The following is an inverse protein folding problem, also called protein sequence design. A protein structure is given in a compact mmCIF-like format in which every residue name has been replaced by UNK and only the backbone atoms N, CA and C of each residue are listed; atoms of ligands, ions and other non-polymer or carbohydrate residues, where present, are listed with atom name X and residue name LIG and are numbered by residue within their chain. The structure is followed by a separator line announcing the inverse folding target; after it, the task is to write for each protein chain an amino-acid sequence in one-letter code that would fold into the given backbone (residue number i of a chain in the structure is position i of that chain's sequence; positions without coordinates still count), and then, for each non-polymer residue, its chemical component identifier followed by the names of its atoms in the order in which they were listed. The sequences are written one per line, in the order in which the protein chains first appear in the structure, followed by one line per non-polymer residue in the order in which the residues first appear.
data_IF_204790223223
#
_entry.id   IF_204790223223
#
_cell.length_a   1.000
_cell.length_b   1.000
_cell.length_c   1.000
_cell.angle_alpha   90.00
_cell.angle_beta   90.00
_cell.angle_gamma   90.00
#
_symmetry.space_group_name_H-M   'P 1'
#
loop_
_entity.id
_entity.type
_entity.pdbx_description
1 polymer ?
#
# COMPACT_ATOMS: atom_id res chain seq x y z
N UNK A 1 -25.04 4.78 -9.73
CA UNK A 1 -24.83 5.99 -8.75
C UNK A 1 -23.17 6.21 -8.17
N UNK A 2 -23.30 7.50 -9.00
CA UNK A 2 -21.84 8.15 -8.63
C UNK A 2 -22.10 8.32 -6.99
N UNK A 3 -21.00 7.53 -6.44
CA UNK A 3 -21.12 7.86 -4.78
C UNK A 3 -20.26 8.88 -4.10
N UNK A 4 -20.05 9.79 -4.93
CA UNK A 4 -19.12 10.92 -4.91
C UNK A 4 -19.50 11.99 -5.47
N UNK A 5 -20.20 13.49 -4.95
CA UNK A 5 -20.42 14.63 -6.17
C UNK A 5 -18.79 14.94 -6.66
N UNK A 6 -19.45 16.17 -7.60
CA UNK A 6 -17.52 17.01 -8.31
C UNK A 6 -17.00 17.54 -7.23
N UNK A 7 -17.41 18.26 -6.02
CA UNK A 7 -16.87 18.81 -4.98
C UNK A 7 -16.39 17.56 -4.39
N UNK A 8 -16.60 16.75 -4.05
CA UNK A 8 -16.14 15.76 -3.05
C UNK A 8 -14.87 15.16 -3.86
N UNK A 9 -15.24 14.89 -4.89
CA UNK A 9 -13.94 14.42 -5.39
C UNK A 9 -12.94 15.02 -6.07
N UNK A 10 -13.03 16.58 -6.14
CA UNK A 10 -11.97 17.55 -6.03
C UNK A 10 -11.41 17.71 -4.87
N UNK A 11 -12.30 17.32 -3.79
CA UNK A 11 -11.51 17.34 -2.29
C UNK A 11 -10.33 16.21 -1.72
N UNK A 12 -11.05 14.84 -2.67
CA UNK A 12 -9.84 13.99 -2.56
C UNK A 12 -8.80 14.05 -3.24
N UNK A 13 -8.29 15.06 -4.30
CA UNK A 13 -7.53 15.19 -4.95
C UNK A 13 -6.11 16.03 -3.96
N UNK A 14 -6.77 16.82 -3.00
CA UNK A 14 -6.06 17.79 -2.15
C UNK A 14 -6.10 17.04 -1.38
N UNK A 15 -6.76 16.23 -0.46
CA UNK A 15 -6.73 15.49 0.54
C UNK A 15 -5.38 14.80 0.87
N UNK A 16 -5.68 13.83 -0.18
CA UNK A 16 -4.75 12.75 -0.84
C UNK A 16 -3.35 12.84 -1.14
N UNK A 17 -3.02 14.26 -2.05
CA UNK A 17 -2.12 14.90 -2.09
C UNK A 17 -0.53 15.01 -1.17
N UNK A 18 -0.56 15.34 0.05
CA UNK A 18 0.95 15.08 0.91
C UNK A 18 1.08 13.24 0.94
N UNK A 19 -0.07 12.58 1.24
CA UNK A 19 -0.03 11.26 1.40
C UNK A 19 1.05 10.28 0.03
N UNK A 20 0.33 10.97 -0.78
CA UNK A 20 0.98 10.85 -2.54
C UNK A 20 2.30 10.71 -2.38
N UNK A 21 3.20 11.98 -2.49
CA UNK A 21 4.12 12.41 -1.91
C UNK A 21 4.89 11.44 -1.02
N UNK A 22 4.48 11.04 0.06
CA UNK A 22 5.17 10.51 0.91
C UNK A 22 5.22 8.63 0.38
N UNK A 23 3.85 8.31 0.24
CA UNK A 23 4.45 6.86 -0.56
C UNK A 23 4.97 7.28 -1.57
N UNK A 24 5.67 8.18 -2.31
CA UNK A 24 6.21 7.89 -3.66
C UNK A 24 7.63 7.77 -3.15
N UNK A 25 7.86 9.10 -1.95
CA UNK A 25 9.51 8.62 -1.37
C UNK A 25 9.40 7.44 -0.82
N UNK A 26 8.56 7.22 -0.16
CA UNK A 26 8.96 5.58 0.53
C UNK A 26 8.89 4.18 -0.29
N UNK A 27 8.35 4.62 -1.70
CA UNK A 27 8.60 3.76 -2.46
C UNK A 27 9.77 3.63 -3.03
N UNK A 28 10.54 4.81 -3.37
CA UNK A 28 12.00 4.68 -4.28
C UNK A 28 13.06 4.38 -3.53
N UNK A 29 12.92 4.80 -1.81
CA UNK A 29 13.57 4.55 -0.47
C UNK A 29 13.58 2.83 -0.62
N UNK A 30 12.43 2.22 -0.50
CA UNK A 30 12.41 0.56 -0.94
C UNK A 30 13.16 -0.24 -2.11
N UNK A 31 12.57 0.77 -2.77
CA UNK A 31 13.33 0.19 -4.17
C UNK A 31 14.99 0.07 -4.59
N UNK A 32 15.47 1.69 -3.85
CA UNK A 32 17.08 2.08 -3.91
C UNK A 32 17.62 1.03 -2.79
N UNK A 33 17.15 0.59 -2.07
CA UNK A 33 17.45 0.14 -0.55
C UNK A 33 17.86 -1.51 -0.81
N UNK A 34 16.68 -2.29 -1.62
CA UNK A 34 16.55 -3.44 -2.10
C UNK A 34 17.64 -3.75 -3.25
N UNK A 35 17.76 -2.97 -4.42
CA UNK A 35 18.84 -2.83 -5.31
C UNK A 35 20.21 -2.73 -4.42
N UNK A 36 20.54 -2.06 -3.48
CA UNK A 36 21.73 -1.95 -3.14
C UNK A 36 21.93 -3.15 -1.77
N UNK A 37 21.04 -3.49 -1.15
CA UNK A 37 21.28 -4.95 -0.26
C UNK A 37 21.84 -5.92 -1.63
N UNK A 38 20.70 -6.36 -2.77
CA UNK A 38 21.11 -7.26 -3.10
C UNK A 38 22.43 -7.36 -4.43
N UNK A 39 22.92 -5.97 -4.64
CA UNK A 39 24.26 -6.11 -5.16
C UNK A 39 25.58 -5.81 -4.37
N UNK A 40 24.99 -6.04 -2.82
CA UNK A 40 26.25 -6.18 -1.92
C UNK A 40 26.34 -7.60 -1.55
N UNK A 41 25.23 -8.26 -1.63
CA UNK A 41 25.55 -9.88 -1.68
C UNK A 41 25.63 -10.12 0.07
N UNK A 42 25.61 -9.22 0.97
CA UNK A 42 25.15 -9.55 2.61
C UNK A 42 24.18 -10.02 2.91
N UNK A 43 23.47 -10.40 2.30
CA UNK A 43 21.50 -11.39 2.61
C UNK A 43 21.40 -11.89 1.41
N UNK A 44 21.02 -13.52 1.78
CA UNK A 44 20.33 -13.84 1.01
C UNK A 44 19.11 -13.84 0.31
N UNK A 45 19.23 -14.09 -1.09
CA UNK A 45 18.30 -13.28 -2.27
C UNK A 45 16.86 -13.66 -1.46
N UNK A 46 16.33 -14.96 -1.20
CA UNK A 46 14.96 -15.37 -0.41
C UNK A 46 14.83 -14.35 0.91
N UNK A 47 15.60 -14.30 1.58
CA UNK A 47 15.26 -13.44 3.44
C UNK A 47 15.38 -11.82 2.84
N UNK A 48 16.13 -11.25 1.99
CA UNK A 48 15.95 -10.12 1.11
C UNK A 48 14.79 -9.81 0.38
N UNK A 49 14.02 -10.75 -0.19
CA UNK A 49 12.49 -10.68 -0.91
C UNK A 49 11.74 -10.66 0.19
N UNK A 50 12.29 -11.96 1.46
CA UNK A 50 10.81 -11.61 1.95
C UNK A 50 10.59 -10.85 3.08
N UNK A 51 12.16 -9.74 3.30
CA UNK A 51 12.25 -8.37 4.12
C UNK A 51 11.27 -7.33 3.38
N UNK A 52 11.45 -7.66 1.81
CA UNK A 52 11.08 -6.50 1.16
C UNK A 52 9.66 -6.41 0.84
N UNK A 53 8.84 -8.48 1.00
CA UNK A 53 7.89 -8.10 1.18
C UNK A 53 6.45 -7.52 2.20
N UNK A 54 7.81 -8.25 3.41
CA UNK A 54 6.68 -7.99 4.63
C UNK A 54 6.79 -6.28 4.78
N UNK A 55 7.85 -5.49 4.27
CA UNK A 55 7.88 -3.88 4.59
C UNK A 55 6.51 -3.40 3.65
N UNK A 56 6.69 -3.89 2.90
CA UNK A 56 5.22 -3.31 1.47
C UNK A 56 3.89 -4.09 2.32
N UNK A 57 3.79 -5.42 2.81
CA UNK A 57 2.67 -5.71 3.40
C UNK A 57 1.92 -4.82 4.78
N UNK A 58 3.61 -4.31 5.08
CA UNK A 58 3.01 -3.13 6.19
C UNK A 58 2.87 -1.74 5.67
N UNK A 59 3.64 -1.28 4.67
CA UNK A 59 2.93 -0.24 3.99
C UNK A 59 2.01 -0.37 3.70
N UNK A 60 0.94 -1.66 2.63
CA UNK A 60 -0.70 -1.17 2.37
C UNK A 60 -1.07 -1.17 3.82
N UNK A 61 -0.86 -1.80 5.00
CA UNK A 61 -1.72 -1.84 6.28
C UNK A 61 -1.73 -0.52 6.35
N UNK A 62 -0.88 0.36 6.89
CA UNK A 62 -0.62 1.37 7.18
C UNK A 62 -1.16 2.46 6.30
N UNK A 63 -1.07 2.42 5.10
CA UNK A 63 -1.60 3.23 3.93
C UNK A 63 -2.97 2.96 4.06
N UNK A 64 -3.68 2.19 3.86
CA UNK A 64 -5.15 1.21 4.14
C UNK A 64 -6.03 1.77 5.75
N UNK A 65 -5.00 2.16 6.76
CA UNK A 65 -5.58 2.54 8.12
C UNK A 65 -5.78 3.93 7.61
N UNK A 66 -4.90 4.76 7.60
CA UNK A 66 -4.80 6.17 7.50
C UNK A 66 -5.63 6.90 6.82
N UNK A 67 -6.18 5.93 5.12
CA UNK A 67 -6.92 6.47 4.14
C UNK A 67 -8.39 6.23 4.87
N UNK A 68 -8.27 5.39 5.91
CA UNK A 68 -9.87 5.21 5.84
C UNK A 68 -9.82 5.87 8.03
N UNK A 69 -9.02 6.38 7.99
CA UNK A 69 -9.14 7.70 9.23
C UNK A 69 -9.53 8.83 8.51
N UNK A 70 -8.60 9.28 7.58
CA UNK A 70 -8.21 10.59 6.77
C UNK A 70 -9.90 10.58 6.16
N UNK A 71 -10.63 9.28 5.58
CA UNK A 71 -11.86 9.31 5.05
C UNK A 71 -12.90 10.22 6.22
N UNK A 72 -12.67 8.76 7.16
CA UNK A 72 -13.91 9.39 8.49
C UNK A 72 -13.66 10.59 9.30
N UNK A 73 -12.70 11.42 9.04
CA UNK A 73 -12.23 12.61 9.59
C UNK A 73 -12.61 13.50 8.80
N UNK A 74 -12.98 13.55 7.87
CA UNK A 74 -13.48 14.14 6.29
C UNK A 74 -14.92 14.05 5.86
N UNK A 75 -15.43 13.21 6.98
CA UNK A 75 -16.83 12.95 6.62
C UNK A 75 -17.51 12.37 5.41
N UNK A 76 -16.52 11.70 4.37
CA UNK A 76 -16.63 11.13 3.13
C UNK A 76 -17.92 9.92 3.48
N UNK A 77 -18.64 9.53 2.63
CA UNK A 77 -19.97 9.07 2.85
C UNK A 77 -19.45 7.17 3.31
N UNK A 78 -20.00 6.63 3.98
CA UNK A 78 -19.77 5.39 4.31
C UNK A 78 -19.73 4.67 3.22
N UNK A 79 -20.66 4.25 2.52
CA UNK A 79 -20.54 3.39 1.16
C UNK A 79 -19.27 3.18 0.54
N UNK A 80 -19.06 4.61 0.35
CA UNK A 80 -17.20 5.13 -0.35
C UNK A 80 -16.28 4.36 0.40
N UNK A 81 -16.42 4.72 1.89
CA UNK A 81 -15.31 4.06 2.82
C UNK A 81 -15.14 2.61 2.68
N UNK A 82 -16.35 2.17 2.39
CA UNK A 82 -16.82 0.80 3.02
C UNK A 82 -16.03 0.02 1.31
N UNK A 83 -15.93 1.00 0.22
CA UNK A 83 -15.87 0.49 -1.00
C UNK A 83 -13.87 0.50 -1.10
N UNK A 84 -13.21 1.88 -0.48
CA UNK A 84 -12.21 2.12 -0.08
C UNK A 84 -11.67 0.90 0.87
N UNK A 85 -12.20 -0.15 1.30
CA UNK A 85 -11.43 -0.99 2.14
C UNK A 85 -11.18 -2.04 1.71
N UNK A 86 -12.60 -2.34 1.05
CA UNK A 86 -12.74 -3.19 0.08
C UNK A 86 -11.52 -3.15 -1.05
N UNK A 87 -11.53 -2.70 -1.74
CA UNK A 87 -10.17 -2.34 -2.23
C UNK A 87 -9.21 -2.42 -2.28
N UNK A 88 -8.84 -2.44 -0.91
CA UNK A 88 -7.31 -2.24 0.18
C UNK A 88 -7.18 -3.60 0.56
N UNK A 89 -8.68 -4.31 1.25
CA UNK A 89 -8.27 -5.80 1.40
C UNK A 89 -7.97 -6.66 -0.07
N UNK A 90 -8.57 -6.02 -1.00
CA UNK A 90 -8.21 -7.06 -2.23
C UNK A 90 -6.60 -6.66 -2.72
N UNK A 91 -6.28 -5.73 -2.25
CA UNK A 91 -4.56 -5.72 -2.93
C UNK A 91 -3.66 -6.81 -1.50
N UNK A 92 -4.19 -6.33 -0.40
CA UNK A 92 -3.67 -7.26 0.67
C UNK A 92 -3.64 -8.51 0.58
N UNK A 93 -4.74 -9.26 0.11
CA UNK A 93 -5.16 -10.72 -0.29
C UNK A 93 -4.27 -10.79 -1.20
N UNK A 94 -3.81 -9.42 -2.61
CA UNK A 94 -2.77 -10.66 -3.82
C UNK A 94 -1.82 -10.49 -3.17
N UNK A 95 -0.76 -9.19 -2.46
CA UNK A 95 0.77 -9.33 -1.55
C UNK A 95 0.15 -10.55 -1.13
N UNK A 96 -0.44 -10.81 -0.35
CA UNK A 96 -0.24 -12.34 0.65
C UNK A 96 -0.45 -13.79 -0.41
N UNK A 97 -0.81 -13.87 -1.62
CA UNK A 97 -1.05 -14.91 -2.49
C UNK A 97 0.48 -14.82 -2.97
N UNK A 98 0.30 -13.73 -3.33
CA UNK A 98 1.95 -13.63 -4.30
C UNK A 98 3.34 -14.18 -3.15
N UNK A 99 2.69 -13.54 -1.87
CA UNK A 99 3.62 -14.08 -0.92
C UNK A 99 4.11 -15.51 -0.63
N UNK A 100 2.46 -16.20 -0.29
CA UNK A 100 2.95 -17.63 -0.08
C UNK A 100 3.11 -18.57 -1.18
N UNK A 101 2.67 -18.06 -3.01
CA UNK A 101 3.02 -18.71 -4.09
C UNK A 101 4.37 -18.35 -4.19
N UNK A 102 5.41 -17.48 -3.72
CA UNK A 102 7.02 -17.54 -3.66
C UNK A 102 7.51 -18.25 -2.92
N UNK A 103 7.13 -18.44 -1.90
CA UNK A 103 7.49 -19.37 -1.01
C UNK A 103 7.28 -20.57 -1.32
N UNK A 104 5.87 -21.27 -1.73
CA UNK A 104 5.90 -22.43 -2.13
C UNK A 104 6.65 -22.84 -3.21
N UNK A 105 6.82 -21.79 -4.13
CA UNK A 105 7.62 -22.22 -5.52
C UNK A 105 9.22 -22.46 -5.58
N UNK A 106 9.61 -21.99 -3.95
CA UNK A 106 11.10 -22.44 -3.86
C UNK A 106 10.84 -23.64 -2.56
N UNK A 107 9.74 -24.55 -2.30
CA UNK A 107 9.80 -25.39 -1.50
C UNK A 107 10.13 -26.95 -3.00
#
# INVERSE_FOLDING_TARGET
MKLLNHEQKAGLIDLFAPQRKYTFIIMIVLVVGFLFLAQSGLLPMLTLLSLYFWLLILLVILKAYHTNQLLKANNYPDAYIKNSILASSLAFLGLLLFSVLMLLSKM
#
